data_IF_156534117152
#
_entry.id   IF_156534117152
#
_cell.length_a   1.000
_cell.length_b   1.000
_cell.length_c   1.000
_cell.angle_alpha   90.00
_cell.angle_beta   90.00
_cell.angle_gamma   90.00
#
_symmetry.space_group_name_H-M   'P 1'
#
loop_
_entity.id
_entity.type
_entity.pdbx_description
1 polymer ?
#
# COMPACT_ATOMS: atom_id res chain seq x y z
N UNK A 1 -12.28 2.55 -14.34
CA UNK A 1 -11.40 2.89 -13.82
C UNK A 1 -10.98 2.28 -13.15
N UNK A 2 -11.80 1.27 -12.27
CA UNK A 2 -11.25 -0.48 -11.22
C UNK A 2 -12.25 -1.01 -12.19
N UNK A 3 -11.37 -1.87 -12.39
CA UNK A 3 -11.87 -3.67 -12.85
C UNK A 3 -11.68 -4.57 -11.43
N UNK A 4 -12.21 -5.67 -12.12
CA UNK A 4 -12.29 -6.87 -10.99
C UNK A 4 -11.13 -7.88 -11.09
N UNK A 5 -10.39 -7.17 -12.34
CA UNK A 5 -9.27 -8.14 -12.65
C UNK A 5 -8.08 -7.53 -11.95
N UNK A 6 -7.98 -5.82 -11.84
CA UNK A 6 -6.47 -5.30 -10.94
C UNK A 6 -6.62 -5.69 -9.69
N UNK A 7 -8.75 -5.82 -8.71
CA UNK A 7 -8.45 -6.02 -7.63
C UNK A 7 -8.12 -7.42 -7.72
N UNK A 8 -8.13 -8.63 -8.46
CA UNK A 8 -7.21 -10.01 -7.93
C UNK A 8 -5.92 -10.27 -8.03
N UNK A 9 -5.37 -9.39 -9.25
CA UNK A 9 -3.82 -9.23 -9.67
C UNK A 9 -3.22 -8.42 -8.45
N UNK A 10 -3.54 -7.41 -7.57
CA UNK A 10 -3.32 -6.93 -6.32
C UNK A 10 -3.67 -7.38 -5.42
N UNK A 11 -4.42 -8.42 -4.97
CA UNK A 11 -5.07 -9.63 -4.05
C UNK A 11 -3.66 -10.29 -3.92
N UNK A 12 -3.16 -10.70 -5.13
CA UNK A 12 -2.45 -11.89 -6.07
C UNK A 12 -0.91 -11.31 -5.32
N UNK A 13 -0.85 -10.26 -5.92
CA UNK A 13 0.90 -9.96 -5.53
C UNK A 13 1.03 -9.74 -4.00
N UNK A 14 0.25 -9.10 -3.17
CA UNK A 14 0.33 -8.70 -1.86
C UNK A 14 0.07 -9.75 -0.43
N UNK A 15 -0.91 -10.42 -1.03
CA UNK A 15 -1.40 -11.62 -0.05
C UNK A 15 -1.24 -13.09 -0.23
N UNK A 16 -0.81 -13.76 -1.30
CA UNK A 16 -0.60 -14.64 -1.95
C UNK A 16 1.02 -15.07 -2.25
N UNK A 17 1.55 -14.44 -3.11
CA UNK A 17 2.84 -14.04 -4.04
C UNK A 17 3.97 -13.48 -2.76
N UNK A 18 3.23 -12.45 -2.08
CA UNK A 18 4.29 -11.89 -0.90
C UNK A 18 4.59 -12.84 0.04
N UNK A 19 5.52 -13.06 0.50
CA UNK A 19 6.44 -14.12 1.30
C UNK A 19 6.51 -13.02 2.95
N UNK A 20 6.55 -14.10 3.96
CA UNK A 20 6.53 -13.77 5.34
C UNK A 20 7.65 -12.88 5.47
N UNK A 21 8.92 -13.20 5.23
CA UNK A 21 10.57 -12.72 4.55
C UNK A 21 10.00 -11.07 3.79
N UNK A 22 9.28 -11.29 3.38
CA UNK A 22 8.83 -9.55 2.47
C UNK A 22 8.33 -8.77 3.42
N UNK A 23 7.57 -9.50 3.81
CA UNK A 23 6.50 -8.92 4.38
C UNK A 23 6.79 -7.46 5.90
N UNK A 24 7.72 -8.89 6.48
CA UNK A 24 8.42 -8.19 7.49
C UNK A 24 9.52 -7.18 7.47
N UNK A 25 10.28 -7.65 6.26
CA UNK A 25 11.30 -6.62 5.97
C UNK A 25 11.37 -5.59 4.77
N UNK A 26 10.08 -5.42 4.20
CA UNK A 26 10.06 -4.62 3.33
C UNK A 26 9.88 -2.84 3.80
N UNK A 27 9.61 -2.71 5.04
CA UNK A 27 9.82 -1.58 5.46
C UNK A 27 11.12 -1.01 6.22
N UNK A 28 12.17 -1.84 6.02
CA UNK A 28 13.44 -1.92 6.53
C UNK A 28 14.53 -1.63 5.71
N UNK A 29 14.51 -2.78 4.91
CA UNK A 29 15.40 -3.02 3.56
C UNK A 29 14.72 -2.76 1.86
N UNK A 30 15.18 -1.25 1.67
CA UNK A 30 15.16 -1.09 0.79
C UNK A 30 15.17 -1.70 -0.78
N UNK A 31 15.63 -3.42 -1.01
CA UNK A 31 16.06 -3.98 -1.51
C UNK A 31 14.90 -4.99 -1.80
N UNK A 32 14.43 -5.39 -0.41
CA UNK A 32 13.59 -6.09 -0.10
C UNK A 32 11.66 -5.64 -0.48
N UNK A 33 11.57 -4.23 -0.39
CA UNK A 33 10.72 -3.39 -0.81
C UNK A 33 10.74 -3.68 -2.03
N UNK A 34 12.03 -2.96 -3.36
CA UNK A 34 11.31 -3.39 -4.65
C UNK A 34 11.87 -4.65 -5.10
N UNK A 35 11.98 -5.83 -4.31
CA UNK A 35 11.85 -6.99 -4.64
C UNK A 35 10.35 -7.34 -4.49
N UNK A 36 9.99 -7.23 -3.45
CA UNK A 36 8.27 -7.63 -3.24
C UNK A 36 7.87 -6.71 -4.67
N UNK A 37 8.16 -5.34 -4.71
CA UNK A 37 7.58 -4.71 -5.39
C UNK A 37 7.22 -5.21 -6.85
N UNK A 38 8.53 -5.71 -7.17
CA UNK A 38 8.81 -6.49 -8.77
C UNK A 38 8.00 -7.96 -8.68
N UNK A 39 7.93 -8.99 -7.76
CA UNK A 39 6.92 -9.94 -7.55
C UNK A 39 5.03 -9.65 -7.49
N UNK A 40 5.09 -8.38 -7.17
CA UNK A 40 3.93 -7.95 -7.15
C UNK A 40 3.43 -6.89 -8.40
N UNK A 41 4.52 -6.33 -9.37
CA UNK A 41 4.06 -6.25 -10.78
C UNK A 41 3.66 -7.40 -12.20
N UNK A 42 4.14 -8.18 -11.15
CA UNK A 42 4.79 -9.54 -12.15
C UNK A 42 3.28 -9.65 -12.87
N UNK A 43 2.25 -9.97 -12.09
CA UNK A 43 0.66 -10.46 -12.73
C UNK A 43 -0.24 -9.59 -13.33
N UNK A 44 0.23 -7.95 -13.54
CA UNK A 44 -0.07 -6.89 -14.10
C UNK A 44 0.32 -6.90 -15.53
N UNK A 45 1.18 -7.53 -15.72
CA UNK A 45 1.59 -7.60 -17.21
C UNK A 45 0.50 -8.96 -18.32
N UNK A 46 -0.90 -9.30 -17.17
CA UNK A 46 -1.59 -9.80 -17.97
C UNK A 46 -2.81 -8.70 -18.24
N UNK A 47 -3.05 -7.77 -17.91
CA UNK A 47 -4.19 -7.22 -18.07
C UNK A 47 -3.37 -5.46 -18.68
N UNK A 48 -1.88 -5.12 -18.73
CA UNK A 48 -1.67 -4.00 -18.51
C UNK A 48 -0.29 -4.39 -20.01
N UNK A 49 -0.51 -3.53 -20.59
CA UNK A 49 1.16 -4.07 -22.09
C UNK A 49 1.68 -2.05 -21.76
N UNK A 50 1.33 -1.39 -20.88
CA UNK A 50 1.70 0.06 -21.03
C UNK A 50 3.49 -0.36 -20.28
N UNK A 51 4.66 -0.18 -20.46
CA UNK A 51 5.44 0.46 -19.95
C UNK A 51 5.82 1.13 -18.85
N UNK A 52 4.83 2.33 -19.22
CA UNK A 52 5.19 3.81 -18.65
C UNK A 52 3.89 3.21 -16.71
N UNK A 53 2.89 2.64 -17.25
CA UNK A 53 1.93 2.20 -16.19
C UNK A 53 2.86 1.01 -15.35
N UNK A 54 3.26 0.27 -15.62
CA UNK A 54 4.14 -0.80 -15.18
C UNK A 54 4.99 -0.09 -14.08
N UNK A 55 5.51 0.41 -15.01
CA UNK A 55 6.67 1.13 -14.04
C UNK A 55 6.39 2.04 -12.93
N UNK A 56 5.07 3.16 -13.24
CA UNK A 56 4.26 3.51 -12.12
C UNK A 56 4.02 2.31 -11.04
N UNK A 57 3.08 1.49 -11.23
CA UNK A 57 2.75 0.34 -10.41
C UNK A 57 4.27 0.19 -9.41
N UNK A 58 5.06 -0.59 -10.12
CA UNK A 58 6.23 -0.81 -9.48
C UNK A 58 6.70 -0.10 -8.56
N UNK A 59 6.93 0.86 -9.16
CA UNK A 59 8.33 2.08 -8.33
C UNK A 59 7.19 2.45 -6.92
N UNK A 60 5.33 3.29 -7.68
CA UNK A 60 4.81 3.53 -6.11
C UNK A 60 4.75 2.45 -5.55
N UNK A 61 4.32 1.21 -5.83
CA UNK A 61 4.11 0.21 -4.31
C UNK A 61 5.46 -0.06 -3.60
N UNK A 62 6.96 -0.03 -4.01
CA UNK A 62 8.00 -0.08 -3.15
C UNK A 62 8.11 1.18 -3.04
N UNK A 63 7.44 2.32 -2.90
CA UNK A 63 7.73 3.76 -1.79
C UNK A 63 6.95 3.41 -1.27
N UNK A 64 5.44 3.05 -1.31
CA UNK A 64 4.31 3.13 -0.35
C UNK A 64 4.90 2.32 0.66
N UNK A 65 5.04 1.24 0.68
CA UNK A 65 5.61 0.04 1.72
C UNK A 65 6.97 0.44 2.20
N UNK A 66 7.70 0.70 1.60
CA UNK A 66 9.40 1.45 1.83
C UNK A 66 9.11 2.69 3.16
N UNK A 67 8.00 3.04 3.09
CA UNK A 67 8.20 4.32 3.37
C UNK A 67 6.82 4.35 4.76
N UNK A 68 5.79 2.98 4.56
CA UNK A 68 4.61 3.26 4.82
C UNK A 68 3.61 4.56 5.07
N UNK A 69 3.51 4.57 3.42
CA UNK A 69 3.01 5.99 3.72
C UNK A 69 1.79 6.00 3.91
N UNK A 70 0.86 4.75 4.00
CA UNK A 70 -0.24 4.47 4.57
C UNK A 70 -0.62 4.94 5.94
N UNK A 71 0.30 5.12 6.83
CA UNK A 71 0.19 5.50 8.21
C UNK A 71 0.00 7.31 8.03
N UNK A 72 0.64 7.83 7.00
CA UNK A 72 0.23 9.44 6.90
C UNK A 72 -1.05 9.41 6.61
N UNK A 73 -1.47 8.90 5.85
CA UNK A 73 -2.28 8.95 5.14
C UNK A 73 -3.64 8.60 6.20
N UNK A 74 -3.59 7.64 7.40
CA UNK A 74 -4.36 6.98 9.00
C UNK A 74 -3.93 8.78 9.91
N UNK A 75 -2.95 9.22 9.95
CA UNK A 75 -2.21 10.29 10.56
C UNK A 75 -3.46 11.69 10.11
N UNK A 76 -3.39 12.00 9.34
CA UNK A 76 -4.10 12.97 8.26
C UNK A 76 -5.86 13.02 8.53
N UNK A 77 -6.20 11.80 8.14
CA UNK A 77 -7.68 11.60 8.26
C UNK A 77 -7.94 12.02 9.90
N UNK A 78 -7.53 11.10 10.49
CA UNK A 78 -8.08 10.87 12.19
C UNK A 78 -7.57 12.33 12.88
N UNK A 79 -6.70 12.88 12.34
CA UNK A 79 -6.37 14.53 12.73
C UNK A 79 -7.46 15.42 12.28
N UNK A 80 -7.81 15.22 11.14
CA UNK A 80 -8.97 16.10 10.55
C UNK A 80 -10.41 15.57 11.71
N UNK A 81 -10.41 14.32 11.82
CA UNK A 81 -11.80 13.78 12.04
C UNK A 81 -11.31 14.45 13.56
N UNK A 82 -10.86 14.58 14.82
CA UNK A 82 -10.39 15.19 15.92
C UNK A 82 -9.44 16.55 16.14
N UNK A 83 -9.68 17.30 15.64
CA UNK A 83 -7.83 18.46 15.32
C UNK A 83 -7.44 18.85 16.89
N UNK A 84 -8.67 18.89 18.11
CA UNK A 84 -8.07 19.44 18.72
C UNK A 84 -6.92 18.00 19.62
N UNK A 85 -7.00 16.92 19.27
CA UNK A 85 -6.58 15.68 20.05
C UNK A 85 -5.21 15.39 18.85
N UNK A 86 -5.04 15.81 18.12
CA UNK A 86 -3.95 15.65 16.99
C UNK A 86 -2.82 14.95 17.06
N UNK A 87 -2.14 15.37 18.52
CA UNK A 87 -1.14 14.61 18.68
C UNK A 87 -1.36 13.25 19.47
N UNK A 88 -2.28 12.64 19.37
CA UNK A 88 -3.09 11.49 19.68
C UNK A 88 -2.21 10.69 18.35
N UNK A 89 -2.59 11.30 17.61
CA UNK A 89 -1.89 10.12 16.49
C UNK A 89 -1.18 10.13 15.41
N UNK A 90 -0.13 10.67 16.46
CA UNK A 90 1.54 10.68 15.73
C UNK A 90 2.37 9.42 16.24
N UNK A 91 1.52 8.71 15.63
CA UNK A 91 2.16 6.80 16.21
C UNK A 91 2.60 6.26 15.01
N UNK A 92 2.91 5.05 15.32
CA UNK A 92 3.51 3.93 14.14
C UNK A 92 2.34 3.62 12.98
N UNK A 93 1.16 3.96 13.17
CA UNK A 93 -0.20 3.51 12.38
C UNK A 93 -0.94 4.25 12.23
N UNK A 94 -0.73 5.87 12.88
CA UNK A 94 -1.60 7.19 12.53
C UNK A 94 -2.93 6.90 13.27
N UNK A 95 -3.35 5.99 14.28
CA UNK A 95 -3.96 5.65 15.24
C UNK A 95 -3.55 5.95 16.72
N UNK A 96 -4.26 6.26 17.77
CA UNK A 96 -4.27 6.55 19.28
C UNK A 96 -3.56 5.21 19.47
N UNK A 97 -2.62 5.29 20.59
CA UNK A 97 -1.89 4.14 21.33
C UNK A 97 -3.01 3.07 21.90
N UNK A 98 -4.28 3.98 22.63
CA UNK A 98 -5.36 3.30 22.99
C UNK A 98 -6.43 2.17 21.97
N UNK A 99 -5.90 2.36 20.68
CA UNK A 99 -6.92 1.39 19.45
C UNK A 99 -5.67 0.02 19.39
N UNK A 100 -6.98 -0.92 19.84
CA UNK A 100 -6.32 -2.29 19.52
C UNK A 100 -5.22 -2.46 18.63
N UNK A 101 -4.40 -3.53 19.31
CA UNK A 101 -2.68 -3.97 18.03
C UNK A 101 -3.76 -4.11 16.69
N UNK A 102 -4.39 -5.05 16.66
CA UNK A 102 -5.10 -6.41 15.66
C UNK A 102 -5.86 -5.39 14.98
N UNK A 103 -6.56 -4.17 15.62
CA UNK A 103 -7.53 -3.36 14.81
C UNK A 103 -6.83 -1.75 14.01
N UNK A 104 -6.02 -1.51 14.86
CA UNK A 104 -4.85 -0.44 13.64
C UNK A 104 -3.98 -0.92 13.10
N UNK A 105 -3.86 -2.10 12.93
CA UNK A 105 -2.78 -3.28 12.23
C UNK A 105 -3.82 -3.31 10.83
N UNK A 106 -5.13 -4.05 11.10
CA UNK A 106 -5.48 -4.13 9.89
C UNK A 106 -6.70 -2.96 8.98
N UNK A 107 -6.64 -1.84 9.66
CA UNK A 107 -7.00 -0.68 9.41
C UNK A 107 -5.86 -0.16 8.64
N UNK A 108 -4.58 -0.13 8.81
CA UNK A 108 -3.68 0.19 8.10
C UNK A 108 -2.82 -0.23 6.97
N UNK A 109 -3.51 -1.29 6.97
CA UNK A 109 -3.16 -2.31 6.03
C UNK A 109 -4.73 -2.27 5.08
N UNK A 110 -5.61 -1.96 5.04
CA UNK A 110 -6.67 -1.46 4.22
C UNK A 110 -6.35 -0.28 3.49
N UNK A 111 -6.10 0.58 4.45
CA UNK A 111 -5.56 2.23 4.14
C UNK A 111 -4.57 1.61 2.96
N UNK A 112 -3.53 1.03 3.08
CA UNK A 112 -2.34 0.63 2.12
C UNK A 112 -2.73 -0.03 0.45
N UNK A 113 -3.63 -0.88 0.78
CA UNK A 113 -4.06 -1.65 -0.32
C UNK A 113 -4.85 -0.83 -1.22
N UNK A 114 -5.84 0.66 -0.36
CA UNK A 114 -6.54 1.11 -0.93
C UNK A 114 -5.81 2.11 -2.07
N UNK A 115 -4.54 2.69 -1.22
CA UNK A 115 -3.71 3.56 -1.73
C UNK A 115 -3.27 2.90 -3.23
N UNK A 116 -2.76 1.76 -3.11
CA UNK A 116 -2.17 0.76 -4.17
C UNK A 116 -3.33 0.48 -5.40
N UNK A 117 -4.26 0.36 -4.76
CA UNK A 117 -5.36 0.71 -6.02
C UNK A 117 -5.86 1.08 -6.66
N UNK A 118 -5.75 2.13 -6.10
CA UNK A 118 -5.91 3.94 -6.45
C UNK A 118 -5.29 4.33 -7.75
N UNK A 119 -3.97 4.21 -7.11
CA UNK A 119 -2.93 4.20 -8.29
C UNK A 119 -2.50 3.37 -9.64
N UNK A 120 -2.99 2.39 -9.30
CA UNK A 120 -2.93 1.01 -10.33
C UNK A 120 -4.01 1.13 -11.18
N UNK A 121 -5.21 1.32 -10.80
CA UNK A 121 -6.34 1.81 -11.79
C UNK A 121 -6.38 3.09 -12.02
N UNK A 122 -5.49 4.32 -11.81
CA UNK A 122 -5.00 5.49 -12.04
C UNK A 122 -3.81 5.30 -13.48
N UNK A 123 -3.14 4.42 -13.27
CA UNK A 123 -2.10 3.81 -14.36
C UNK A 123 -2.47 3.35 -15.51
N UNK A 124 -2.94 2.34 -15.51
CA UNK A 124 -4.05 1.05 -16.13
C UNK A 124 -4.47 2.31 -17.11
N UNK A 125 -5.44 2.75 -16.20
CA UNK A 125 -6.83 3.44 -17.05
C UNK A 125 -5.56 4.92 -18.35
N UNK A 126 -4.62 5.56 -17.78
CA UNK A 126 -4.17 7.02 -18.64
C UNK A 126 -3.20 6.78 -18.78
N UNK A 127 -2.21 5.71 -18.68
CA UNK A 127 -1.03 5.17 -19.07
C UNK A 127 -1.27 4.27 -20.40
#
# INVERSE_FOLDING_TARGET
>A
MFTMDQLMLHLLGDYVLQTDHMAIHKTKKTWVAFFHALVYSLPFMLICDSFPALFIIFFTHGLIDRFRLARYVAMVKNMLGDPAHFRSYLTGTGFPEATPRWSSGWLLVIIDNIMHLVINGLAIYYL
#
